data_IF_535936492784
#
_entry.id   IF_535936492784
#
_cell.length_a   1.000
_cell.length_b   1.000
_cell.length_c   1.000
_cell.angle_alpha   90.00
_cell.angle_beta   90.00
_cell.angle_gamma   90.00
#
_symmetry.space_group_name_H-M   'P 1'
#
loop_
_entity.id
_entity.type
_entity.pdbx_description
1 polymer ?
#
# COMPACT_ATOMS: atom_id res chain seq x y z
N UNK A 1 -30.81 -80.77 13.54
CA UNK A 1 -30.87 -80.57 11.78
C UNK A 1 -31.08 -79.07 11.38
N UNK A 2 -29.93 -78.33 11.04
CA UNK A 2 -29.66 -78.41 9.70
C UNK A 2 -30.00 -76.73 8.65
N UNK A 3 -29.39 -75.48 9.00
CA UNK A 3 -28.42 -75.00 7.94
C UNK A 3 -29.25 -74.61 6.88
N UNK A 4 -29.41 -73.23 6.50
CA UNK A 4 -28.57 -72.67 5.47
C UNK A 4 -29.38 -72.94 4.38
N UNK A 5 -29.95 -71.43 3.05
CA UNK A 5 -28.72 -70.38 2.18
C UNK A 5 -29.67 -69.34 1.96
N UNK A 6 -28.96 -68.41 2.13
CA UNK A 6 -29.49 -66.81 1.02
C UNK A 6 -28.44 -67.47 -0.38
N UNK A 7 -28.61 -66.61 -1.25
CA UNK A 7 -27.80 -65.81 -2.38
C UNK A 7 -28.66 -64.93 -2.80
N UNK A 8 -28.64 -63.64 -2.77
CA UNK A 8 -27.74 -63.14 -3.94
C UNK A 8 -29.22 -62.60 -5.48
N UNK A 9 -29.89 -61.11 -5.26
CA UNK A 9 -30.26 -60.50 -6.11
C UNK A 9 -29.26 -59.60 -6.38
N UNK A 10 -28.34 -59.94 -6.76
CA UNK A 10 -27.34 -58.43 -7.22
C UNK A 10 -28.06 -58.19 -8.31
N UNK A 11 -28.67 -56.94 -7.95
CA UNK A 11 -29.28 -55.70 -9.17
C UNK A 11 -27.96 -55.13 -10.02
N UNK A 12 -27.60 -55.75 -10.73
CA UNK A 12 -26.68 -55.02 -12.36
C UNK A 12 -27.31 -53.55 -12.24
N UNK A 13 -26.72 -52.98 -11.40
CA UNK A 13 -26.68 -51.28 -11.89
C UNK A 13 -25.61 -51.33 -12.49
N UNK A 14 -26.30 -51.36 -14.73
CA UNK A 14 -25.83 -51.02 -15.44
C UNK A 14 -25.01 -49.13 -14.88
N UNK A 15 -24.04 -49.27 -15.44
CA UNK A 15 -23.30 -47.95 -15.04
C UNK A 15 -23.61 -47.76 -16.91
N UNK A 16 -24.50 -47.07 -16.96
CA UNK A 16 -24.28 -45.67 -17.81
C UNK A 16 -22.89 -44.99 -18.09
N UNK A 17 -22.11 -45.40 -18.80
CA UNK A 17 -20.35 -44.25 -19.25
C UNK A 17 -21.07 -43.18 -19.97
N UNK A 18 -21.27 -42.37 -18.98
CA UNK A 18 -21.24 -41.19 -19.61
C UNK A 18 -20.59 -40.37 -20.44
N UNK A 19 -21.03 -40.25 -22.09
CA UNK A 19 -20.34 -39.81 -23.15
C UNK A 19 -19.12 -38.63 -22.85
N UNK A 20 -17.79 -39.27 -22.43
CA UNK A 20 -16.80 -38.28 -22.01
C UNK A 20 -16.74 -37.44 -23.08
N UNK A 21 -16.96 -36.09 -22.30
CA UNK A 21 -16.93 -35.04 -23.17
C UNK A 21 -15.45 -34.88 -23.15
N UNK A 22 -15.08 -34.96 -24.65
CA UNK A 22 -13.91 -34.67 -25.32
C UNK A 22 -13.51 -32.93 -25.15
N UNK A 23 -12.44 -33.04 -24.16
CA UNK A 23 -12.18 -31.21 -23.75
C UNK A 23 -11.13 -31.11 -24.84
N UNK A 24 -12.31 -30.34 -25.89
CA UNK A 24 -11.16 -29.75 -26.88
C UNK A 24 -10.44 -29.15 -26.74
N UNK A 25 -8.58 -30.05 -27.46
CA UNK A 25 -7.63 -29.82 -26.73
C UNK A 25 -7.15 -27.80 -27.69
N UNK A 26 -7.23 -27.36 -26.69
CA UNK A 26 -7.08 -25.34 -26.75
C UNK A 26 -5.54 -25.76 -27.00
N UNK A 27 -5.53 -25.57 -28.51
CA UNK A 27 -3.96 -25.70 -29.28
C UNK A 27 -2.80 -24.46 -28.01
N UNK A 28 -2.18 -24.77 -28.32
CA UNK A 28 -0.86 -24.10 -27.16
C UNK A 28 -1.08 -22.58 -27.34
N UNK A 29 -1.56 -22.24 -28.43
CA UNK A 29 -1.55 -20.63 -28.44
C UNK A 29 -2.77 -19.51 -28.05
N UNK A 30 -3.76 -20.32 -27.44
CA UNK A 30 -5.09 -20.23 -27.10
C UNK A 30 -5.13 -19.10 -25.94
N UNK A 31 -4.15 -19.66 -25.03
CA UNK A 31 -3.64 -19.12 -23.87
C UNK A 31 -3.06 -17.64 -24.22
N UNK A 32 -2.15 -17.60 -24.94
CA UNK A 32 -1.38 -16.11 -25.65
C UNK A 32 -1.91 -15.74 -26.08
N UNK A 33 -3.37 -15.90 -26.81
CA UNK A 33 -4.26 -15.04 -27.80
C UNK A 33 -4.56 -13.85 -26.50
N UNK A 34 -5.03 -14.62 -25.67
CA UNK A 34 -5.56 -13.99 -24.50
C UNK A 34 -5.08 -13.36 -23.51
N UNK A 35 -4.15 -13.51 -23.49
CA UNK A 35 -2.93 -12.41 -22.68
C UNK A 35 -2.37 -11.59 -24.03
N UNK A 36 -2.18 -11.70 -25.07
CA UNK A 36 -1.54 -10.74 -25.75
C UNK A 36 -2.01 -9.31 -26.36
N UNK A 37 -3.42 -8.97 -25.58
CA UNK A 37 -3.35 -7.73 -25.70
C UNK A 37 -3.40 -6.83 -24.18
N UNK A 38 -3.15 -7.97 -23.25
CA UNK A 38 -2.42 -7.67 -21.85
C UNK A 38 -0.93 -6.88 -22.05
N UNK A 39 -0.50 -7.92 -22.44
CA UNK A 39 1.13 -8.28 -23.36
C UNK A 39 1.33 -6.70 -23.56
N UNK A 40 0.62 -7.33 -24.95
CA UNK A 40 1.13 -5.34 -25.68
C UNK A 40 0.78 -4.03 -24.99
N UNK A 41 0.19 -3.81 -23.97
CA UNK A 41 0.27 -2.60 -23.07
C UNK A 41 0.92 -2.36 -22.22
N UNK A 42 1.35 -3.91 -21.82
CA UNK A 42 2.29 -4.30 -20.30
C UNK A 42 3.72 -3.83 -21.02
N UNK A 43 4.09 -4.47 -21.71
CA UNK A 43 5.49 -4.06 -22.70
C UNK A 43 5.33 -2.35 -22.95
N UNK A 44 4.07 -2.28 -23.91
CA UNK A 44 4.52 -0.66 -24.49
C UNK A 44 4.42 0.30 -23.53
N UNK A 45 3.71 0.12 -22.55
CA UNK A 45 3.07 0.96 -21.11
C UNK A 45 4.39 1.42 -19.86
N UNK A 46 4.77 -0.04 -19.78
CA UNK A 46 5.57 -0.15 -18.51
C UNK A 46 6.95 -0.69 -18.88
N UNK A 47 7.12 -1.78 -19.61
CA UNK A 47 8.90 -2.60 -20.32
C UNK A 47 9.50 -1.25 -20.41
N UNK A 48 8.92 -0.73 -21.60
CA UNK A 48 9.21 0.56 -22.61
C UNK A 48 10.06 1.53 -21.60
N UNK A 49 9.00 2.02 -21.00
CA UNK A 49 10.01 3.29 -20.25
C UNK A 49 10.63 3.19 -19.35
N UNK A 50 10.62 1.17 -19.24
CA UNK A 50 11.55 1.07 -18.04
C UNK A 50 12.65 1.15 -18.28
N UNK A 51 13.18 0.65 -19.32
CA UNK A 51 13.76 0.03 -19.98
C UNK A 51 14.44 1.36 -20.74
N UNK A 52 14.01 2.77 -21.43
CA UNK A 52 14.48 3.59 -21.40
C UNK A 52 14.53 4.29 -20.41
N UNK A 53 14.29 4.92 -19.33
CA UNK A 53 14.41 5.04 -17.94
C UNK A 53 16.22 4.15 -17.39
N UNK A 54 16.03 3.32 -17.51
CA UNK A 54 17.77 2.70 -17.37
C UNK A 54 18.43 3.37 -18.40
N UNK A 55 18.22 3.43 -19.52
CA UNK A 55 19.19 4.14 -20.66
C UNK A 55 19.48 5.56 -20.24
N UNK A 56 18.47 6.25 -19.99
CA UNK A 56 18.76 7.61 -19.93
C UNK A 56 19.78 7.53 -18.41
N UNK A 57 19.23 6.99 -17.34
CA UNK A 57 19.76 6.90 -16.26
C UNK A 57 21.75 6.65 -16.14
N UNK A 58 21.83 6.30 -17.52
CA UNK A 58 23.43 6.20 -17.85
C UNK A 58 23.59 7.51 -18.68
N UNK A 59 23.09 8.44 -19.00
CA UNK A 59 23.01 9.22 -20.29
C UNK A 59 23.25 10.51 -18.93
N UNK A 60 24.19 11.66 -19.42
CA UNK A 60 23.35 13.00 -19.08
C UNK A 60 22.47 13.79 -19.68
N UNK A 61 21.10 13.17 -19.64
CA UNK A 61 20.15 13.39 -20.10
C UNK A 61 19.05 14.52 -19.46
N UNK A 62 19.74 15.55 -20.07
CA UNK A 62 19.25 17.27 -19.70
C UNK A 62 18.24 17.66 -21.27
N UNK A 63 17.60 17.99 -21.13
CA UNK A 63 16.58 18.62 -22.61
C UNK A 63 17.24 19.67 -22.73
N UNK A 64 17.83 20.62 -21.92
CA UNK A 64 18.33 21.74 -22.66
C UNK A 64 19.49 21.62 -23.29
N UNK A 65 20.44 20.55 -22.95
CA UNK A 65 21.97 20.00 -23.91
C UNK A 65 21.49 19.59 -25.04
N UNK A 66 21.88 19.67 -26.04
CA UNK A 66 21.91 19.35 -27.44
C UNK A 66 22.78 18.38 -27.45
N UNK A 67 23.44 17.80 -26.76
CA UNK A 67 24.22 16.40 -26.93
C UNK A 67 23.41 15.28 -25.44
N UNK A 68 23.35 14.58 -25.34
CA UNK A 68 23.10 13.65 -23.92
C UNK A 68 24.21 12.32 -24.37
N UNK A 69 25.31 12.70 -23.56
CA UNK A 69 26.15 12.24 -23.71
C UNK A 69 26.46 10.59 -22.90
N UNK A 70 26.82 9.59 -23.52
CA UNK A 70 27.11 8.91 -22.31
C UNK A 70 27.74 8.92 -20.92
N UNK A 71 27.95 8.43 -19.94
CA UNK A 71 28.21 9.02 -18.61
C UNK A 71 28.34 7.84 -18.35
N UNK A 72 28.13 6.73 -18.40
CA UNK A 72 28.09 5.29 -17.36
C UNK A 72 27.24 5.22 -16.30
N UNK A 73 27.80 5.20 -15.06
CA UNK A 73 27.41 4.99 -13.76
C UNK A 73 27.56 6.63 -12.95
N UNK A 74 28.46 7.87 -13.65
CA UNK A 74 28.10 9.15 -12.60
C UNK A 74 27.45 9.66 -12.15
N UNK A 75 25.56 9.74 -12.90
CA UNK A 75 24.83 10.04 -12.34
C UNK A 75 24.55 9.20 -10.87
N UNK A 76 24.61 8.25 -10.69
CA UNK A 76 24.51 7.37 -9.32
C UNK A 76 25.92 7.59 -8.49
N UNK A 77 26.78 7.64 -9.28
CA UNK A 77 28.19 8.20 -8.19
C UNK A 77 28.15 9.48 -7.58
N UNK A 78 27.32 10.27 -8.41
CA UNK A 78 27.13 11.87 -7.55
C UNK A 78 25.62 11.81 -6.45
N UNK A 79 24.81 11.11 -6.58
CA UNK A 79 24.02 10.67 -5.50
C UNK A 79 24.59 10.29 -4.06
N UNK A 80 25.98 9.48 -4.35
CA UNK A 80 26.46 8.85 -3.10
C UNK A 80 28.00 9.74 -2.63
N UNK A 81 28.44 10.65 -3.65
CA UNK A 81 29.15 11.18 -3.42
C UNK A 81 29.16 13.01 -2.34
N UNK A 82 29.52 12.87 -1.22
CA UNK A 82 29.67 13.60 -0.23
C UNK A 82 30.22 14.94 -0.51
N UNK A 83 29.06 16.36 -0.68
CA UNK A 83 29.28 17.56 -1.53
C UNK A 83 28.67 17.58 -2.56
N UNK A 84 28.08 16.69 -3.72
CA UNK A 84 27.45 16.87 -5.16
C UNK A 84 26.42 17.21 -4.36
N UNK A 85 25.75 18.28 -5.21
CA UNK A 85 24.62 19.50 -5.66
C UNK A 85 23.22 18.11 -5.22
N UNK A 86 23.69 17.29 -5.93
CA UNK A 86 21.88 15.85 -6.41
C UNK A 86 22.15 14.99 -4.66
N UNK A 87 23.47 14.49 -4.23
CA UNK A 87 23.28 13.81 -3.21
C UNK A 87 22.88 14.22 -1.81
N UNK A 88 23.01 15.66 -1.52
CA UNK A 88 22.29 16.04 0.07
C UNK A 88 20.95 16.24 -0.35
N UNK A 89 20.26 16.83 -1.43
CA UNK A 89 18.79 16.99 -1.77
C UNK A 89 18.33 15.46 -1.92
N UNK A 90 18.77 14.31 -2.66
CA UNK A 90 18.44 13.41 -2.50
C UNK A 90 18.28 12.30 -1.46
N UNK A 91 19.29 12.52 -0.69
CA UNK A 91 19.26 11.85 0.63
C UNK A 91 18.51 12.75 1.84
N UNK A 92 17.96 13.81 1.54
CA UNK A 92 16.71 14.74 2.50
C UNK A 92 15.75 14.27 2.02
N UNK A 93 15.27 13.62 0.55
CA UNK A 93 14.18 13.65 -0.05
C UNK A 93 13.88 12.04 0.67
N UNK A 94 14.93 11.08 0.38
CA UNK A 94 14.76 9.67 1.00
C UNK A 94 14.30 9.58 2.57
N UNK A 95 15.08 10.07 3.07
CA UNK A 95 15.08 10.75 4.68
C UNK A 95 13.32 11.01 4.78
N UNK A 96 12.66 12.18 4.34
CA UNK A 96 11.33 12.40 4.46
C UNK A 96 10.38 11.43 4.26
N UNK A 97 10.65 10.75 2.91
CA UNK A 97 9.95 9.55 2.47
C UNK A 97 10.25 8.34 3.98
N UNK A 98 10.76 8.22 4.69
CA UNK A 98 10.98 7.64 5.71
C UNK A 98 10.38 8.11 6.75
N UNK A 99 10.90 9.05 7.30
CA UNK A 99 9.69 9.77 8.01
C UNK A 99 8.57 9.58 8.32
N UNK A 100 8.09 10.03 6.81
CA UNK A 100 6.53 9.64 6.27
C UNK A 100 6.26 8.43 6.69
N UNK A 101 6.83 7.07 5.86
CA UNK A 101 6.45 6.04 6.15
C UNK A 101 6.70 5.44 7.38
N UNK A 102 7.44 5.15 8.13
CA UNK A 102 7.57 4.94 9.58
C UNK A 102 6.71 5.67 10.65
N UNK A 103 6.44 6.59 9.97
CA UNK A 103 4.98 7.72 11.24
C UNK A 103 3.74 7.06 10.68
N UNK A 104 3.22 7.32 9.63
CA UNK A 104 2.50 6.73 9.18
C UNK A 104 1.66 5.35 8.98
N UNK A 105 2.98 4.13 8.91
CA UNK A 105 1.92 2.90 8.60
C UNK A 105 1.46 2.27 9.30
N UNK A 106 2.03 2.80 10.99
CA UNK A 106 1.35 2.05 12.67
C UNK A 106 -0.20 2.52 12.30
N UNK A 107 -0.25 3.99 12.22
CA UNK A 107 -1.23 4.18 12.31
C UNK A 107 -2.06 3.76 10.86
N UNK A 108 -2.15 3.66 9.71
CA UNK A 108 -2.42 3.03 8.35
C UNK A 108 -3.02 1.40 8.89
N UNK A 109 -2.35 1.02 10.18
CA UNK A 109 -2.83 -0.39 10.02
C UNK A 109 -3.55 -0.85 10.99
N UNK A 110 -3.23 -0.12 12.54
CA UNK A 110 -4.18 0.04 13.66
C UNK A 110 -5.36 0.56 13.47
N UNK A 111 -5.60 1.96 13.57
CA UNK A 111 -6.98 2.12 13.58
C UNK A 111 -7.79 1.90 12.05
N UNK A 112 -7.56 1.47 11.32
CA UNK A 112 -8.49 0.69 10.05
C UNK A 112 -9.09 -0.73 10.82
N UNK A 113 -7.63 -1.75 11.43
CA UNK A 113 -8.05 -2.96 12.17
C UNK A 113 -9.89 -2.37 13.19
N UNK A 114 -9.00 -1.83 13.94
CA UNK A 114 -10.03 -0.85 15.10
C UNK A 114 -11.58 -0.67 14.38
N UNK A 115 -11.50 -0.27 13.19
CA UNK A 115 -11.99 0.13 12.84
C UNK A 115 -13.38 -1.20 12.32
N UNK A 116 -12.78 -1.95 11.38
CA UNK A 116 -13.31 -3.37 11.38
C UNK A 116 -13.39 -4.45 12.18
N UNK A 117 -12.88 -3.69 13.38
CA UNK A 117 -13.30 -4.79 14.83
C UNK A 117 -14.50 -3.95 15.42
N UNK A 118 -15.02 -3.14 15.41
CA UNK A 118 -15.76 -2.49 15.84
C UNK A 118 -17.24 -2.62 14.89
N UNK A 119 -16.81 -2.64 13.48
CA UNK A 119 -17.42 -2.62 12.25
C UNK A 119 -18.28 -4.18 12.50
N UNK A 120 -17.14 -5.12 12.55
CA UNK A 120 -17.20 -6.51 12.66
C UNK A 120 -18.74 -7.10 13.50
N UNK A 121 -19.34 -5.98 14.56
CA UNK A 121 -20.18 -6.61 15.73
C UNK A 121 -21.38 -5.81 15.19
N UNK A 122 -22.26 -7.04 15.17
CA UNK A 122 -23.96 -6.35 15.03
C UNK A 122 -24.64 -5.32 15.66
N UNK A 123 -24.64 -4.31 14.84
CA UNK A 123 -25.43 -3.50 15.70
C UNK A 123 -26.29 -2.40 14.54
N UNK A 124 -27.47 -1.71 14.94
CA UNK A 124 -27.92 -1.06 13.72
C UNK A 124 -27.24 0.20 13.32
N UNK A 125 -27.48 0.72 11.75
CA UNK A 125 -26.59 1.26 11.02
C UNK A 125 -25.31 1.25 10.47
N UNK A 126 -25.19 0.17 11.05
CA UNK A 126 -23.85 -0.63 10.25
C UNK A 126 -23.26 0.01 9.03
N UNK A 127 -24.34 -0.06 7.56
CA UNK A 127 -24.03 0.24 6.81
C UNK A 127 -24.38 1.62 6.55
N UNK A 128 -24.82 2.86 7.00
CA UNK A 128 -24.40 4.01 7.34
C UNK A 128 -22.74 4.45 7.55
N UNK A 129 -22.28 4.21 8.99
CA UNK A 129 -21.25 4.16 9.56
C UNK A 129 -19.94 3.63 8.51
N UNK A 130 -20.55 2.44 7.60
CA UNK A 130 -19.28 2.42 6.44
C UNK A 130 -19.64 3.02 5.34
N UNK A 131 -20.48 3.40 5.21
CA UNK A 131 -20.41 4.66 4.01
C UNK A 131 -19.51 5.97 4.43
N UNK A 132 -20.01 6.35 5.84
CA UNK A 132 -19.19 7.77 6.26
C UNK A 132 -17.89 7.34 6.34
N UNK A 133 -16.81 6.21 6.55
CA UNK A 133 -15.52 6.08 7.11
C UNK A 133 -14.65 6.23 5.61
N UNK A 134 -15.63 5.01 4.52
CA UNK A 134 -15.10 5.16 3.36
C UNK A 134 -15.21 6.18 2.19
N UNK A 135 -16.30 6.80 2.71
CA UNK A 135 -16.52 8.03 1.83
C UNK A 135 -15.22 9.21 1.50
N UNK A 136 -14.42 9.12 2.19
CA UNK A 136 -12.64 10.32 2.28
C UNK A 136 -12.23 9.21 1.33
N UNK A 137 -12.05 8.20 1.00
CA UNK A 137 -11.02 7.26 0.23
C UNK A 137 -11.31 7.36 -1.01
N UNK A 138 -12.85 8.10 -1.36
CA UNK A 138 -13.34 8.08 -3.16
C UNK A 138 -12.72 9.66 -3.74
N UNK A 139 -12.61 10.30 -3.00
CA UNK A 139 -11.88 12.14 -2.94
C UNK A 139 -10.17 11.55 -3.29
N UNK A 140 -10.14 12.37 -4.73
CA UNK A 140 -8.99 12.76 -5.32
C UNK A 140 -8.12 13.47 -4.40
N UNK A 141 -6.83 13.20 -4.38
CA UNK A 141 -5.48 13.79 -3.71
C UNK A 141 -5.73 15.36 -3.72
N UNK A 142 -6.38 15.51 -4.89
CA UNK A 142 -5.92 17.57 -4.72
C UNK A 142 -6.69 17.56 -4.19
N UNK A 143 -8.48 16.96 -3.82
CA UNK A 143 -9.67 18.01 -3.13
C UNK A 143 -8.93 17.62 -1.84
N UNK A 144 -8.84 16.42 -1.15
CA UNK A 144 -8.30 16.65 -0.05
C UNK A 144 -7.31 17.49 0.47
N UNK A 145 -6.28 17.47 -0.03
CA UNK A 145 -5.20 18.57 -0.14
C UNK A 145 -5.66 19.82 0.55
N UNK A 146 -6.49 20.44 -1.04
CA UNK A 146 -6.98 21.84 -0.68
C UNK A 146 -8.10 21.70 0.82
N UNK A 147 -8.79 20.98 0.50
CA UNK A 147 -9.63 21.21 2.04
C UNK A 147 -9.03 21.02 2.99
N UNK A 148 -8.04 20.57 3.05
CA UNK A 148 -6.88 20.49 4.60
C UNK A 148 -6.44 21.42 4.30
N UNK A 149 -5.70 22.00 3.71
CA UNK A 149 -5.07 23.27 3.39
C UNK A 149 -6.06 24.61 4.16
N UNK A 150 -6.94 24.81 3.48
CA UNK A 150 -8.22 25.41 4.14
C UNK A 150 -8.05 25.10 6.04
N UNK A 151 -8.81 24.19 5.95
CA UNK A 151 -8.80 23.83 7.63
C UNK A 151 -7.69 24.11 8.38
N UNK A 152 -6.58 23.77 7.60
CA UNK A 152 -5.40 23.49 8.56
C UNK A 152 -4.36 25.40 8.19
N UNK A 153 -5.55 26.11 8.09
CA UNK A 153 -4.90 27.86 7.46
C UNK A 153 -4.46 28.26 8.47
N UNK A 154 -3.39 28.77 9.26
CA UNK A 154 -2.70 29.30 10.47
C UNK A 154 -4.30 30.66 11.18
N UNK A 155 -4.10 31.16 10.16
CA UNK A 155 -5.51 32.34 10.38
C UNK A 155 -6.71 32.60 10.04
N UNK A 156 -7.06 31.67 9.52
CA UNK A 156 -8.86 31.12 8.85
C UNK A 156 -8.89 29.83 9.14
N UNK A 157 -8.02 28.98 9.77
CA UNK A 157 -8.41 27.54 9.61
C UNK A 157 -9.31 27.45 11.26
N UNK A 158 -10.24 26.11 10.99
CA UNK A 158 -10.99 25.67 11.97
C UNK A 158 -10.88 24.59 12.97
N UNK A 159 -9.35 24.00 12.54
CA UNK A 159 -8.49 23.36 13.40
C UNK A 159 -7.69 24.11 14.64
N UNK A 160 -7.28 24.87 14.29
CA UNK A 160 -6.90 26.52 15.07
C UNK A 160 -7.75 26.86 15.99
N UNK A 161 -8.92 27.36 15.24
CA UNK A 161 -10.28 27.95 16.44
C UNK A 161 -10.53 27.13 17.09
N UNK A 162 -10.72 25.67 16.76
CA UNK A 162 -11.66 24.42 17.84
C UNK A 162 -10.19 24.42 19.37
N UNK A 163 -8.85 24.46 18.70
CA UNK A 163 -7.97 24.27 19.73
C UNK A 163 -7.82 25.39 20.70
N UNK A 164 -7.88 26.49 20.02
CA UNK A 164 -8.74 27.96 21.01
C UNK A 164 -9.45 27.71 22.01
N UNK A 165 -10.59 27.16 21.61
CA UNK A 165 -11.69 26.95 22.37
C UNK A 165 -11.43 25.83 23.35
N UNK A 166 -10.69 25.26 23.19
CA UNK A 166 -10.32 23.89 24.30
C UNK A 166 -8.59 24.39 25.00
N UNK A 167 -8.59 25.51 24.92
CA UNK A 167 -7.39 26.05 25.32
C UNK A 167 -6.00 25.61 25.41
N UNK A 168 -6.04 25.01 24.15
CA UNK A 168 -5.26 24.40 23.43
C UNK A 168 -4.28 25.51 22.44
N UNK A 169 -2.78 25.15 22.54
CA UNK A 169 -1.87 26.35 21.49
C UNK A 169 -2.89 26.57 19.82
N UNK A 170 -3.26 27.86 19.51
CA UNK A 170 -4.15 27.99 18.21
C UNK A 170 -3.37 28.85 17.47
N UNK A 171 -2.17 28.85 17.58
CA UNK A 171 -0.60 29.60 16.20
C UNK A 171 -0.63 28.48 15.88
N UNK A 172 -0.55 26.80 16.21
CA UNK A 172 -0.09 26.04 15.28
C UNK A 172 0.40 26.00 13.75
N UNK A 173 1.52 26.50 13.72
CA UNK A 173 1.57 26.36 11.74
C UNK A 173 1.64 25.10 11.07
N UNK A 174 0.78 24.32 10.88
CA UNK A 174 0.41 23.20 11.02
C UNK A 174 0.80 22.78 9.09
N UNK A 175 1.30 23.88 8.48
CA UNK A 175 1.84 23.39 7.18
C UNK A 175 3.37 24.08 6.98
N UNK A 176 3.42 24.70 7.85
CA UNK A 176 5.06 25.78 7.55
C UNK A 176 5.79 25.32 8.57
N UNK A 177 5.48 24.43 9.59
CA UNK A 177 6.57 24.24 10.58
C UNK A 177 6.76 22.45 11.24
N UNK A 178 7.76 22.59 11.34
CA UNK A 178 8.27 21.33 11.94
C UNK A 178 8.31 21.18 13.20
N UNK A 179 7.52 20.58 14.30
CA UNK A 179 6.58 18.80 13.77
C UNK A 179 5.44 18.89 12.95
N UNK A 180 4.55 19.90 13.24
CA UNK A 180 3.51 20.25 12.54
C UNK A 180 3.12 19.46 11.59
N UNK A 181 3.99 19.67 10.66
CA UNK A 181 3.85 19.34 9.16
C UNK A 181 3.43 18.06 9.09
N UNK A 182 4.35 17.45 9.84
CA UNK A 182 4.58 15.75 9.63
C UNK A 182 2.97 15.27 10.61
N UNK A 183 2.74 15.92 11.34
CA UNK A 183 1.51 15.75 11.88
C UNK A 183 0.19 15.87 11.04
N UNK A 184 -0.04 16.77 10.59
CA UNK A 184 -0.77 17.17 9.74
C UNK A 184 -1.29 16.23 8.57
N UNK A 185 0.47 15.65 7.38
CA UNK A 185 0.64 14.88 6.40
C UNK A 185 0.11 13.36 7.29
N UNK A 186 0.57 13.18 8.30
CA UNK A 186 0.10 11.84 8.42
C UNK A 186 -1.27 11.61 9.08
N UNK A 187 -1.74 12.72 9.86
CA UNK A 187 -2.98 12.42 9.93
C UNK A 187 -4.38 12.97 9.19
N UNK A 188 -3.77 13.60 8.51
CA UNK A 188 -4.81 13.31 6.88
C UNK A 188 -4.63 12.37 6.15
N UNK A 189 -3.17 11.85 6.10
CA UNK A 189 -3.41 10.70 5.30
C UNK A 189 -3.98 9.39 6.20
N UNK A 190 -3.90 9.43 6.90
CA UNK A 190 -4.69 8.32 7.92
C UNK A 190 -6.38 8.45 7.30
N UNK A 191 -6.60 9.59 7.73
CA UNK A 191 -8.06 10.05 7.72
C UNK A 191 -8.49 9.93 6.49
N UNK A 192 -8.08 10.11 5.42
CA UNK A 192 -8.80 9.68 4.09
C UNK A 192 -8.64 8.68 3.52
N UNK A 193 -7.78 7.45 4.18
CA UNK A 193 -7.41 6.61 3.53
C UNK A 193 -7.77 5.06 4.55
N UNK A 194 -8.21 5.34 5.78
CA UNK A 194 -8.46 4.27 6.59
C UNK A 194 -9.54 3.30 6.11
N UNK A 195 -10.25 3.89 4.99
CA UNK A 195 -11.47 3.22 5.10
C UNK A 195 -11.39 2.21 3.98
N UNK A 196 -10.04 2.48 3.15
CA UNK A 196 -9.90 1.24 2.44
C UNK A 196 -9.47 -0.04 2.86
N UNK A 197 -8.33 -0.02 4.16
CA UNK A 197 -7.89 -0.77 4.29
C UNK A 197 -8.54 -1.92 5.96
N UNK A 198 -9.49 -0.70 6.22
CA UNK A 198 -10.46 -1.32 6.88
C UNK A 198 -11.80 -2.03 6.43
N UNK A 199 -12.29 -2.08 5.38
CA UNK A 199 -13.38 -2.75 4.40
C UNK A 199 -12.15 -3.99 4.08
N UNK A 200 -10.87 -4.29 3.95
CA UNK A 200 -9.80 -5.42 3.45
C UNK A 200 -10.18 -6.03 4.92
N UNK A 201 -9.58 -5.65 5.96
CA UNK A 201 -9.82 -6.18 7.30
C UNK A 201 -11.27 -6.68 7.63
N UNK A 202 -12.39 -6.12 7.09
CA UNK A 202 -13.70 -6.55 7.73
C UNK A 202 -14.16 -7.58 6.60
N UNK A 203 -13.75 -7.83 5.37
CA UNK A 203 -14.30 -8.96 4.55
C UNK A 203 -13.11 -10.27 5.50
N UNK A 204 -11.33 -9.60 5.42
CA UNK A 204 -10.76 -10.72 6.47
C UNK A 204 -11.67 -11.23 7.72
N UNK A 205 -12.41 -10.44 8.32
CA UNK A 205 -12.52 -10.88 9.44
C UNK A 205 -14.12 -11.77 9.83
N UNK A 206 -14.70 -11.43 8.34
CA UNK A 206 -16.11 -12.51 7.93
C UNK A 206 -15.68 -13.82 7.76
N UNK A 207 -14.68 -14.22 7.21
CA UNK A 207 -13.93 -15.55 6.55
C UNK A 207 -13.46 -16.60 7.61
N UNK A 208 -13.36 -15.62 8.44
CA UNK A 208 -13.02 -16.19 9.88
C UNK A 208 -13.73 -17.53 10.06
N UNK A 209 -13.93 -19.26 10.27
CA UNK A 209 -15.02 -19.91 10.50
C UNK A 209 -15.67 -19.31 12.40
N UNK A 210 -17.02 -19.09 12.39
CA UNK A 210 -17.37 -18.96 13.23
C UNK A 210 -17.42 -19.87 14.47
N UNK A 211 -16.84 -21.40 13.87
CA UNK A 211 -17.05 -22.59 14.79
C UNK A 211 -15.51 -22.45 15.77
N UNK A 212 -14.20 -21.80 15.37
CA UNK A 212 -12.94 -21.71 15.62
C UNK A 212 -13.75 -20.65 17.26
N UNK A 213 -14.49 -19.22 16.73
CA UNK A 213 -15.05 -18.69 17.79
C UNK A 213 -15.96 -19.03 19.05
N UNK A 214 -16.60 -20.20 18.68
CA UNK A 214 -17.48 -21.07 19.41
C UNK A 214 -16.64 -22.00 20.44
N UNK A 215 -15.62 -23.04 19.67
CA UNK A 215 -14.65 -23.34 20.43
C UNK A 215 -13.69 -22.90 21.48
N UNK A 216 -13.53 -21.77 21.19
CA UNK A 216 -12.90 -20.92 21.65
C UNK A 216 -13.63 -20.62 23.04
N UNK A 217 -14.64 -20.34 23.15
CA UNK A 217 -15.67 -19.62 23.85
C UNK A 217 -16.27 -20.90 24.85
N UNK A 218 -16.04 -22.70 24.56
CA UNK A 218 -16.70 -23.81 25.20
C UNK A 218 -14.90 -23.87 26.11
N UNK A 219 -14.25 -23.17 25.60
CA UNK A 219 -12.85 -24.01 26.61
C UNK A 219 -12.48 -22.44 27.50
N UNK A 220 -13.01 -21.72 28.01
CA UNK A 220 -13.06 -20.32 28.52
C UNK A 220 -12.71 -19.60 28.25
N UNK A 221 -12.36 -19.45 26.85
CA UNK A 221 -11.70 -17.92 26.40
C UNK A 221 -12.21 -16.76 26.08
N UNK A 222 -11.43 -16.16 27.05
CA UNK A 222 -12.66 -14.45 27.48
C UNK A 222 -12.51 -13.53 25.59
N UNK A 223 -12.61 -12.55 25.48
CA UNK A 223 -13.11 -11.61 24.49
C UNK A 223 -11.09 -11.19 23.66
N UNK A 224 -10.13 -10.85 24.87
CA UNK A 224 -8.78 -10.97 24.52
C UNK A 224 -8.35 -12.29 23.97
N UNK A 225 -8.33 -13.37 24.53
CA UNK A 225 -7.70 -14.48 24.20
C UNK A 225 -8.16 -15.12 22.73
N UNK A 226 -9.93 -14.41 22.51
CA UNK A 226 -10.48 -14.83 20.77
C UNK A 226 -9.32 -13.88 20.47
N UNK A 227 -9.00 -12.82 20.69
CA UNK A 227 -8.53 -12.00 19.48
C UNK A 227 -7.30 -12.44 19.38
N UNK A 228 -6.33 -12.84 20.20
CA UNK A 228 -4.87 -13.25 19.81
C UNK A 228 -5.01 -14.24 19.57
N UNK A 229 -5.89 -16.19 19.75
CA UNK A 229 -5.56 -16.48 19.72
C UNK A 229 -6.48 -17.09 18.29
N UNK A 230 -7.31 -16.50 18.12
CA UNK A 230 -8.35 -16.84 16.33
C UNK A 230 -8.56 -15.66 15.98
N UNK A 231 -8.76 -14.43 16.12
CA UNK A 231 -9.08 -13.41 15.14
C UNK A 231 -7.41 -13.01 14.61
N UNK A 232 -6.26 -12.49 15.45
CA UNK A 232 -5.13 -12.23 14.84
C UNK A 232 -4.57 -13.14 13.84
N UNK A 233 -4.62 -14.65 14.50
CA UNK A 233 -4.02 -15.91 13.66
C UNK A 233 -5.17 -16.06 12.59
N UNK A 234 -6.12 -15.67 12.30
CA UNK A 234 -7.02 -16.34 11.18
C UNK A 234 -6.65 -14.55 10.11
N UNK A 235 -5.85 -13.60 10.57
CA UNK A 235 -5.69 -12.53 9.56
C UNK A 235 -4.60 -12.05 9.15
N UNK A 236 -3.92 -13.02 9.68
CA UNK A 236 -1.79 -13.25 9.36
C UNK A 236 -1.53 -12.66 7.84
N UNK A 237 -2.38 -13.98 6.78
CA UNK A 237 -2.33 -13.51 5.67
C UNK A 237 -2.58 -12.19 5.17
N UNK A 238 -3.85 -11.74 5.55
CA UNK A 238 -4.27 -10.23 4.67
C UNK A 238 -4.01 -9.43 5.77
N UNK A 239 -3.33 -9.28 6.98
CA UNK A 239 -2.03 -8.16 7.65
C UNK A 239 -1.18 -8.47 6.97
N UNK A 240 -0.54 -9.26 6.18
CA UNK A 240 0.99 -9.13 5.43
C UNK A 240 0.23 -8.63 4.29
N UNK A 241 -0.72 -9.15 4.22
CA UNK A 241 -0.82 -8.15 2.52
C UNK A 241 -1.30 -6.78 2.91
N UNK A 242 -1.88 -6.26 3.40
CA UNK A 242 -2.38 -4.78 3.83
C UNK A 242 -0.87 -3.79 4.40
N UNK A 243 -0.70 -5.21 5.01
CA UNK A 243 1.04 -4.08 5.85
C UNK A 243 2.08 -3.95 4.21
N UNK A 244 2.34 -4.68 3.34
CA UNK A 244 2.94 -4.58 2.69
C UNK A 244 2.60 -3.81 0.89
N UNK A 245 1.46 -3.26 1.43
CA UNK A 245 0.60 -2.60 0.25
C UNK A 245 0.67 -1.24 0.42
N UNK A 246 0.43 -0.92 2.54
CA UNK A 246 0.22 0.17 2.90
C UNK A 246 2.00 0.80 2.97
N UNK A 247 2.59 -0.09 3.47
CA UNK A 247 4.31 0.35 3.12
C UNK A 247 4.84 0.73 2.02
N UNK A 248 4.55 0.31 0.43
CA UNK A 248 4.70 0.39 -0.68
C UNK A 248 3.79 1.53 -0.87
N UNK A 249 2.60 1.50 -0.62
CA UNK A 249 2.13 3.00 -0.83
C UNK A 249 2.47 4.06 -0.12
N UNK A 250 2.08 4.18 1.53
CA UNK A 250 3.36 5.51 2.17
C UNK A 250 4.87 5.88 1.41
N UNK A 251 5.50 5.32 0.81
CA UNK A 251 6.81 5.35 0.58
C UNK A 251 6.56 5.99 -0.80
N UNK A 252 5.69 5.39 -1.67
CA UNK A 252 5.09 6.46 -2.74
C UNK A 252 4.82 7.32 -2.62
N UNK A 253 4.73 8.48 -1.36
CA UNK A 253 4.15 9.37 -1.04
C UNK A 253 4.07 10.83 -2.00
N UNK A 254 3.15 11.17 -2.73
CA UNK A 254 3.68 12.48 -3.74
C UNK A 254 2.91 13.36 -3.45
N UNK A 255 1.33 13.77 -3.79
CA UNK A 255 0.57 14.50 -4.02
C UNK A 255 0.37 15.41 -2.75
N UNK A 256 -0.10 14.40 -1.17
CA UNK A 256 -0.07 15.34 -0.09
C UNK A 256 1.19 16.06 0.14
N UNK A 257 2.27 15.76 -0.15
CA UNK A 257 3.17 16.43 -0.19
C UNK A 257 3.68 17.30 -0.83
N UNK A 258 3.31 17.71 -2.18
CA UNK A 258 3.42 18.23 -3.06
C UNK A 258 2.03 19.64 -2.98
N UNK A 259 0.63 19.02 -2.55
CA UNK A 259 0.15 20.23 -2.75
C UNK A 259 -0.25 20.50 -1.15
N UNK A 260 0.21 20.14 -0.11
CA UNK A 260 -0.20 20.50 1.25
C UNK A 260 1.02 21.46 1.48
N UNK A 261 2.22 21.29 1.71
CA UNK A 261 3.47 21.56 2.18
C UNK A 261 4.19 22.54 1.27
N UNK A 262 3.91 21.99 0.10
CA UNK A 262 5.06 22.19 -1.47
C UNK A 262 6.37 21.56 -0.62
N UNK A 263 6.75 20.57 0.27
CA UNK A 263 7.78 20.19 0.48
C UNK A 263 8.42 21.02 1.32
N UNK A 264 7.60 21.73 2.09
CA UNK A 264 8.22 22.78 3.05
C UNK A 264 8.05 22.05 4.37
N UNK A 265 9.04 22.57 5.80
CA UNK A 265 9.32 23.80 5.63
C UNK A 265 11.08 23.36 5.03
N UNK A 266 12.01 24.48 4.55
CA UNK A 266 13.37 23.80 4.47
C UNK A 266 13.67 22.73 3.47
N UNK A 267 12.38 21.96 2.68
CA UNK A 267 12.45 20.88 1.73
C UNK A 267 11.78 19.51 2.99
N UNK A 268 12.01 19.79 3.94
CA UNK A 268 11.42 18.52 4.99
C UNK A 268 10.86 17.69 4.99
N UNK A 269 9.93 18.03 4.16
CA UNK A 269 8.48 16.83 4.01
C UNK A 269 8.68 16.80 2.02
N UNK A 270 9.84 17.29 1.45
CA UNK A 270 9.46 17.12 0.12
C UNK A 270 10.49 15.45 -0.30
N UNK A 271 9.59 14.52 -0.60
CA UNK A 271 9.81 13.33 -0.62
C UNK A 271 10.30 12.72 -1.80
N UNK A 272 10.69 11.54 -1.66
CA UNK A 272 11.88 11.48 -2.72
C UNK A 272 11.08 11.13 -4.34
N UNK A 273 10.11 10.51 -4.33
CA UNK A 273 9.15 11.18 -5.30
C UNK A 273 9.33 12.57 -5.66
N UNK A 274 8.64 13.12 -4.97
CA UNK A 274 8.06 14.52 -5.26
C UNK A 274 9.68 15.30 -5.64
N UNK A 275 10.82 14.85 -5.16
CA UNK A 275 12.05 15.34 -5.90
C UNK A 275 12.70 14.12 -7.26
N UNK A 276 12.10 13.44 -7.39
CA UNK A 276 12.38 13.05 -8.65
C UNK A 276 11.31 13.48 -10.08
N UNK A 277 10.40 13.94 -9.63
CA UNK A 277 9.07 14.75 -10.23
C UNK A 277 10.03 16.01 -10.60
N UNK A 278 10.64 16.85 -9.90
CA UNK A 278 11.16 18.19 -9.11
C UNK A 278 12.21 18.02 -10.17
N UNK A 279 13.14 17.47 -10.27
CA UNK A 279 14.24 16.92 -11.12
C UNK A 279 13.85 16.80 -12.78
N UNK A 280 12.94 16.07 -12.96
CA UNK A 280 12.75 15.29 -13.76
C UNK A 280 12.08 16.26 -14.89
N UNK A 281 11.12 16.47 -14.55
CA UNK A 281 9.71 17.71 -15.15
C UNK A 281 9.73 18.97 -15.09
N UNK A 282 10.54 19.44 -13.88
CA UNK A 282 11.02 20.96 -13.70
C UNK A 282 12.33 21.46 -14.02
N UNK A 283 13.11 20.43 -13.99
CA UNK A 283 14.77 20.94 -13.70
C UNK A 283 15.38 20.34 -15.49
N UNK A 284 13.89 19.73 -15.72
CA UNK A 284 14.59 19.18 -17.03
C UNK A 284 15.78 18.18 -16.96
N UNK A 285 16.17 17.71 -16.04
CA UNK A 285 17.61 16.74 -15.87
C UNK A 285 16.93 15.05 -15.78
N UNK A 286 16.87 14.71 -17.08
CA UNK A 286 15.89 13.44 -16.65
C UNK A 286 16.78 12.58 -16.64
N UNK A 287 18.23 12.09 -16.44
CA UNK A 287 19.24 11.47 -16.40
C UNK A 287 19.61 11.08 -14.74
N UNK A 288 19.15 12.23 -14.19
CA UNK A 288 19.67 12.23 -12.69
C UNK A 288 18.15 11.31 -12.01
N UNK A 289 16.91 12.57 -12.51
CA UNK A 289 16.34 11.58 -12.29
C UNK A 289 15.73 10.47 -12.22
N UNK A 290 16.40 9.74 -13.33
CA UNK A 290 15.93 8.49 -13.66
C UNK A 290 17.12 7.65 -12.72
N UNK A 291 18.11 7.88 -12.54
CA UNK A 291 19.10 7.72 -11.54
C UNK A 291 18.15 7.48 -9.86
N UNK A 292 17.86 8.52 -9.58
CA UNK A 292 17.15 8.61 -8.36
C UNK A 292 16.05 7.64 -7.87
N UNK A 293 15.30 7.49 -9.53
CA UNK A 293 14.02 6.67 -9.64
C UNK A 293 14.34 5.24 -9.20
N UNK A 294 15.81 4.67 -10.26
CA UNK A 294 15.97 3.74 -9.73
C UNK A 294 16.84 3.46 -8.56
N UNK A 295 17.42 4.14 -7.80
CA UNK A 295 17.68 3.76 -6.22
C UNK A 295 16.56 4.01 -5.39
N UNK A 296 15.39 4.79 -5.43
CA UNK A 296 14.23 4.59 -5.17
C UNK A 296 13.39 3.02 -5.10
N UNK A 297 13.93 2.94 -6.51
CA UNK A 297 12.78 1.33 -6.73
C UNK A 297 13.90 0.22 -5.90
N UNK A 298 15.32 0.23 -5.90
CA UNK A 298 16.38 -0.89 -5.59
C UNK A 298 15.84 -0.60 -3.84
N UNK A 299 15.53 0.57 -2.83
CA UNK A 299 15.23 0.47 -1.30
C UNK A 299 13.76 -0.09 -1.27
N UNK A 300 12.62 0.79 -2.07
CA UNK A 300 11.26 -0.61 -2.00
C UNK A 300 11.34 -1.47 -2.04
N UNK A 301 12.15 -2.23 -2.95
CA UNK A 301 12.10 -3.64 -3.55
C UNK A 301 12.71 -4.23 -1.96
N UNK A 302 14.14 -3.92 -2.02
CA UNK A 302 14.49 -4.27 0.09
C UNK A 302 13.70 -4.46 0.67
N UNK A 303 13.01 -3.05 0.66
CA UNK A 303 12.23 -3.00 2.00
C UNK A 303 11.13 -4.29 1.67
N UNK A 304 10.07 -4.26 0.45
CA UNK A 304 9.43 -5.06 0.06
C UNK A 304 9.47 -6.73 0.78
N UNK A 305 10.77 -6.85 0.19
CA UNK A 305 11.52 -8.03 0.65
C UNK A 305 11.58 -7.98 2.06
N UNK A 306 11.90 -7.19 2.57
CA UNK A 306 12.26 -7.58 4.28
C UNK A 306 10.74 -7.68 5.08
N UNK A 307 9.98 -7.05 4.87
CA UNK A 307 8.48 -7.19 5.17
C UNK A 307 7.72 -8.41 4.61
N UNK A 308 8.30 -9.02 3.56
CA UNK A 308 7.74 -10.33 3.05
C UNK A 308 8.37 -11.45 3.58
N UNK A 309 9.90 -11.11 4.39
CA UNK A 309 10.52 -12.31 5.06
C UNK A 309 10.43 -12.06 6.78
N UNK A 310 10.15 -10.93 6.91
CA UNK A 310 9.53 -11.17 8.45
C UNK A 310 7.45 -11.68 8.39
N UNK A 311 6.98 -11.31 7.51
CA UNK A 311 5.93 -12.17 7.62
C UNK A 311 5.81 -13.46 7.22
N UNK A 312 6.40 -13.89 6.14
CA UNK A 312 6.88 -15.10 5.78
C UNK A 312 6.34 -16.07 6.62
N UNK A 313 5.50 -16.96 6.74
CA UNK A 313 5.51 -18.71 7.79
C UNK A 313 6.82 -19.03 7.54
N UNK A 314 7.24 -18.85 8.60
CA UNK A 314 7.98 -20.31 9.26
C UNK A 314 7.11 -21.52 8.86
N UNK A 315 7.12 -21.90 7.81
CA UNK A 315 6.15 -22.98 7.71
C UNK A 315 7.10 -24.46 8.52
N UNK A 316 6.52 -23.82 10.45
CA UNK A 316 6.99 -25.14 11.16
C UNK A 316 7.18 -26.62 10.17
N UNK A 317 8.36 -27.19 10.69
CA UNK A 317 8.17 -28.84 10.28
C UNK A 317 7.92 -29.13 11.17
N UNK A 318 5.94 -29.69 10.80
CA UNK A 318 5.65 -30.53 11.30
C UNK A 318 5.82 -31.64 10.88
N UNK A 319 6.93 -32.61 11.22
CA UNK A 319 7.12 -34.30 11.39
C UNK A 319 5.76 -34.51 12.21
#
# INVERSE_FOLDING_TARGET
MSQTTSPSGAGALATASAPARRLRDHGRATPWLFLAPYLLLFTGFVVIPVVLGLWMSLHQWDYTLPLKPFVGLDNYVDLFTPGSTTSGIFWQAMQATAIFTVASVPFLLVIPLLVALLMNAKFPGRNFFRAVYFAPYVLGVAVVAVLWRYLLDNNIGLVNYYLGVLGLPDDTAWLTSTPAAWVALVGVTVWWTLGFNAIIYLAALQDIPAELYEAARMDGAGRWQQFRNVTLPGLRPILTFVTINTLIASANMFGQSYLMTQGGPGRETRTAIYQIAETGLRNFQMGDAAAMSYILTLFLIGLSVAVFWLFRERKGARK
#
